data_IF_175068863564
#
_entry.id   IF_175068863564
#
_cell.length_a   1.000
_cell.length_b   1.000
_cell.length_c   1.000
_cell.angle_alpha   90.00
_cell.angle_beta   90.00
_cell.angle_gamma   90.00
#
_symmetry.space_group_name_H-M   'P 1'
#
loop_
_entity.id
_entity.type
_entity.pdbx_description
1 polymer ?
#
# COMPACT_ATOMS: atom_id res chain seq x y z
N UNK A 1 1.63 43.77 70.13
CA UNK A 1 1.91 44.15 68.41
C UNK A 1 2.10 41.99 67.55
N UNK A 2 1.11 41.74 67.74
CA UNK A 2 1.05 40.69 66.74
C UNK A 2 0.70 40.46 65.19
N UNK A 3 1.62 40.01 64.98
CA UNK A 3 1.17 40.50 63.09
C UNK A 3 0.88 38.79 62.85
N UNK A 4 0.01 38.44 62.16
CA UNK A 4 -0.38 37.34 61.82
C UNK A 4 -0.18 37.38 60.32
N UNK A 5 0.66 35.98 59.67
CA UNK A 5 0.77 35.85 58.62
C UNK A 5 -0.05 35.08 57.89
N UNK A 6 -0.96 35.46 56.95
CA UNK A 6 -1.80 34.25 56.22
C UNK A 6 -0.94 33.83 55.01
N UNK A 7 -0.67 32.44 54.80
CA UNK A 7 0.10 31.73 53.94
C UNK A 7 -1.35 31.68 53.13
N UNK A 8 -1.45 31.63 51.76
CA UNK A 8 -1.98 31.58 50.73
C UNK A 8 -1.32 29.89 49.77
N UNK A 9 -2.26 29.08 50.08
CA UNK A 9 -1.77 27.66 49.68
C UNK A 9 -2.65 28.07 48.08
N UNK A 10 -1.70 27.89 46.75
CA UNK A 10 -2.72 27.99 45.37
C UNK A 10 -2.19 26.51 44.91
N UNK A 11 -3.63 25.98 45.17
CA UNK A 11 -3.50 25.06 44.74
C UNK A 11 -4.64 24.59 42.93
N UNK A 12 -3.32 24.42 42.71
CA UNK A 12 -2.70 24.05 41.20
C UNK A 12 -3.91 22.72 40.78
N UNK A 13 -4.81 22.79 40.42
CA UNK A 13 -5.96 21.92 39.86
C UNK A 13 -5.30 21.73 38.11
N UNK A 14 -4.04 20.32 38.32
CA UNK A 14 -3.67 19.99 37.18
C UNK A 14 -4.97 19.27 36.70
N UNK A 15 -5.55 19.58 35.23
CA UNK A 15 -6.62 18.96 34.60
C UNK A 15 -6.03 17.94 34.01
N UNK A 16 -5.58 16.59 34.35
CA UNK A 16 -5.18 15.23 33.90
C UNK A 16 -6.10 15.45 32.83
N UNK A 17 -6.26 15.64 31.77
CA UNK A 17 -6.24 15.23 30.63
C UNK A 17 -5.66 13.75 30.28
N UNK A 18 -6.85 13.42 30.52
CA UNK A 18 -6.53 11.75 29.94
C UNK A 18 -6.50 11.55 28.63
N UNK A 19 -5.37 11.80 27.93
CA UNK A 19 -5.37 11.15 26.57
C UNK A 19 -5.32 9.91 26.45
N UNK A 20 -6.76 9.82 25.99
CA UNK A 20 -7.36 8.21 25.49
C UNK A 20 -6.46 7.62 24.56
N UNK A 21 -5.13 7.26 24.92
CA UNK A 21 -4.35 6.38 23.71
C UNK A 21 -5.07 5.32 23.31
N UNK A 22 -5.33 5.35 22.20
CA UNK A 22 -5.85 3.63 21.11
C UNK A 22 -4.84 2.79 21.81
N UNK A 23 -5.52 1.55 22.53
CA UNK A 23 -4.31 0.89 22.88
C UNK A 23 -4.56 -0.21 21.37
N UNK A 24 -3.52 -0.35 21.28
CA UNK A 24 -3.09 -1.70 19.86
C UNK A 24 -2.70 -2.86 20.55
N UNK A 25 -3.11 -3.92 20.37
CA UNK A 25 -2.81 -4.88 20.92
C UNK A 25 -2.26 -5.95 19.60
N UNK A 26 -1.39 -6.21 19.59
CA UNK A 26 -0.33 -7.25 18.60
C UNK A 26 0.01 -8.44 19.17
N UNK A 27 -0.11 -9.38 17.65
CA UNK A 27 -0.12 -10.63 17.90
C UNK A 27 0.98 -10.98 16.71
N UNK A 28 1.65 -12.20 16.89
CA UNK A 28 2.38 -12.58 15.38
C UNK A 28 2.04 -13.54 15.42
N UNK A 29 2.28 -14.16 13.82
CA UNK A 29 2.36 -15.50 13.23
C UNK A 29 3.34 -16.23 12.52
N UNK A 30 4.04 -16.91 13.03
CA UNK A 30 5.37 -17.57 12.26
C UNK A 30 4.61 -17.69 10.89
N UNK A 31 4.84 -17.29 9.63
CA UNK A 31 5.06 -18.41 8.63
C UNK A 31 6.34 -19.10 8.19
N UNK A 32 7.36 -18.74 7.63
CA UNK A 32 8.26 -19.41 6.88
C UNK A 32 9.88 -18.88 6.71
N UNK A 33 10.64 -19.05 6.51
CA UNK A 33 11.57 -18.69 6.06
C UNK A 33 11.73 -18.07 4.53
N UNK A 34 12.43 -16.70 4.35
CA UNK A 34 11.84 -15.67 3.03
C UNK A 34 13.22 -15.36 3.10
N UNK A 35 13.64 -14.97 1.90
CA UNK A 35 14.84 -14.05 1.05
C UNK A 35 14.54 -12.61 1.69
N UNK A 36 15.72 -12.02 2.03
CA UNK A 36 15.60 -10.79 3.38
C UNK A 36 16.82 -10.33 2.74
N UNK A 37 17.68 -10.42 1.84
CA UNK A 37 18.77 -9.56 1.83
C UNK A 37 18.25 -8.08 1.03
N UNK A 38 17.34 -8.02 0.74
CA UNK A 38 16.44 -6.86 -0.12
C UNK A 38 14.93 -6.92 0.27
N UNK A 39 14.56 -5.75 -0.61
CA UNK A 39 13.24 -5.59 -0.04
C UNK A 39 12.26 -6.37 -1.28
N UNK A 40 12.67 -7.03 -2.27
CA UNK A 40 11.68 -8.04 -3.03
C UNK A 40 10.20 -8.49 -2.20
N UNK A 41 10.05 -9.45 -1.17
CA UNK A 41 9.63 -9.71 -0.37
C UNK A 41 8.80 -8.48 0.02
N UNK A 42 8.98 -7.11 0.71
CA UNK A 42 8.75 -6.39 1.29
C UNK A 42 8.39 -4.58 0.75
N UNK A 43 8.91 -4.44 -0.59
CA UNK A 43 8.40 -3.00 -1.10
C UNK A 43 7.47 -2.93 -0.69
N UNK A 44 6.43 -1.66 -1.15
CA UNK A 44 4.97 -1.17 -1.06
C UNK A 44 4.17 -1.61 -1.96
N UNK A 45 5.14 -1.18 -3.36
CA UNK A 45 4.23 -1.90 -4.80
C UNK A 45 4.41 -3.13 -4.57
N UNK A 46 4.84 -4.07 -3.90
CA UNK A 46 4.25 -5.39 -3.64
C UNK A 46 2.84 -5.15 -3.35
N UNK A 47 1.58 -5.68 -3.93
CA UNK A 47 0.14 -5.21 -3.34
C UNK A 47 -0.38 -7.17 -3.55
N UNK A 48 -1.17 -7.09 -2.12
CA UNK A 48 -1.67 -8.69 -2.00
C UNK A 48 -0.74 -9.45 -2.06
N UNK A 49 0.38 -9.86 -1.62
CA UNK A 49 1.14 -10.78 -1.20
C UNK A 49 0.79 -11.58 -0.29
N UNK A 50 -0.24 -10.98 0.53
CA UNK A 50 -1.10 -11.48 1.99
C UNK A 50 -2.95 -10.83 1.42
N UNK A 51 -3.80 -11.91 0.95
CA UNK A 51 -5.02 -11.99 1.06
C UNK A 51 -5.87 -12.62 1.76
N UNK A 52 -7.04 -12.43 1.75
CA UNK A 52 -8.26 -13.63 2.08
C UNK A 52 -9.44 -13.65 1.59
N UNK A 53 -10.10 -14.94 1.46
CA UNK A 53 -11.40 -15.14 1.05
C UNK A 53 -12.94 -14.83 1.63
N UNK A 54 -12.44 -14.17 3.19
CA UNK A 54 -12.94 -14.38 4.34
C UNK A 54 -12.73 -15.60 5.38
N UNK A 55 -12.26 -16.72 4.54
CA UNK A 55 -12.60 -17.94 5.57
C UNK A 55 -11.03 -18.14 5.74
N UNK A 56 -10.28 -18.19 4.57
CA UNK A 56 -8.56 -18.51 4.09
C UNK A 56 -7.82 -17.56 4.18
N UNK A 57 -6.57 -17.62 4.55
CA UNK A 57 -5.85 -16.39 4.21
C UNK A 57 -4.65 -17.13 3.84
N UNK A 58 -3.95 -16.01 2.42
CA UNK A 58 -2.78 -17.00 1.57
C UNK A 58 -2.09 -15.86 1.57
N UNK A 59 -0.68 -16.46 0.86
CA UNK A 59 0.76 -15.98 1.02
C UNK A 59 1.45 -16.38 -0.11
N UNK A 60 2.00 -15.15 -0.58
CA UNK A 60 3.38 -15.64 -1.52
C UNK A 60 4.54 -14.84 -1.13
N UNK A 61 5.50 -15.63 -0.95
CA UNK A 61 6.99 -15.30 -0.94
C UNK A 61 8.15 -15.65 -1.75
N UNK A 62 9.15 -14.80 -2.29
CA UNK A 62 10.34 -15.58 -2.72
C UNK A 62 10.95 -16.72 -1.47
N UNK A 63 11.99 -17.78 -1.74
CA UNK A 63 12.49 -18.07 -0.84
C UNK A 63 13.69 -17.68 -1.35
N UNK A 64 15.07 -17.77 -0.15
CA UNK A 64 16.33 -17.49 -0.77
C UNK A 64 16.91 -18.39 -2.19
N UNK A 65 16.63 -19.46 -2.84
CA UNK A 65 16.37 -20.03 -4.17
C UNK A 65 15.92 -18.98 -5.27
N UNK A 66 15.14 -18.21 -4.99
CA UNK A 66 13.85 -17.27 -5.68
C UNK A 66 12.61 -18.17 -6.26
N UNK A 67 12.64 -19.37 -5.68
CA UNK A 67 11.15 -20.12 -6.00
C UNK A 67 10.08 -19.49 -5.12
N UNK A 68 8.84 -19.31 -5.94
CA UNK A 68 7.77 -18.81 -5.47
C UNK A 68 7.60 -19.67 -4.10
N UNK A 69 6.98 -19.22 -2.67
CA UNK A 69 6.44 -20.29 -2.23
C UNK A 69 4.64 -19.89 -1.64
N UNK A 70 4.02 -20.63 -1.72
CA UNK A 70 2.85 -19.98 -1.55
C UNK A 70 2.11 -20.84 -0.55
N UNK A 71 1.65 -19.72 0.57
CA UNK A 71 0.83 -20.63 1.86
C UNK A 71 -0.54 -20.36 1.76
N UNK A 72 -1.20 -21.12 2.50
CA UNK A 72 -2.26 -20.89 3.30
C UNK A 72 -3.09 -21.25 4.63
N UNK A 73 -3.81 -20.49 5.05
CA UNK A 73 -4.35 -21.05 6.73
C UNK A 73 -5.96 -20.73 6.77
N UNK A 74 -6.39 -21.52 7.77
CA UNK A 74 -7.66 -20.63 7.99
C UNK A 74 -7.48 -19.82 9.12
N UNK A 75 -8.19 -18.28 8.56
CA UNK A 75 -8.04 -17.17 9.51
C UNK A 75 -7.25 -17.19 10.27
N UNK A 76 -8.23 -18.07 11.73
CA UNK A 76 -8.15 -17.70 12.94
C UNK A 76 -7.12 -19.03 13.51
N UNK A 77 -6.58 -19.72 12.31
CA UNK A 77 -5.24 -20.94 12.54
C UNK A 77 -4.05 -20.29 12.56
N UNK A 78 -3.17 -20.48 13.30
CA UNK A 78 -1.57 -20.35 13.44
C UNK A 78 -0.96 -21.34 12.58
N UNK A 79 -1.54 -22.24 11.76
CA UNK A 79 -1.13 -23.29 11.00
C UNK A 79 -0.99 -23.29 9.65
N UNK A 80 0.07 -23.02 8.74
CA UNK A 80 0.07 -22.55 7.62
C UNK A 80 0.27 -24.38 6.69
N UNK A 81 -0.44 -24.31 5.75
CA UNK A 81 -0.24 -25.21 4.56
C UNK A 81 0.97 -24.68 3.42
N UNK A 82 1.54 -25.47 3.06
CA UNK A 82 2.72 -24.23 2.02
C UNK A 82 2.29 -25.23 0.90
N UNK A 83 3.41 -24.65 0.43
CA UNK A 83 3.06 -25.46 -1.40
C UNK A 83 4.75 -24.22 -1.88
N UNK A 84 5.59 -25.22 -2.19
CA UNK A 84 6.77 -24.55 -3.26
C UNK A 84 6.38 -25.05 -4.38
N UNK A 85 6.38 -23.62 -5.12
CA UNK A 85 6.22 -24.14 -7.10
C UNK A 85 7.17 -24.10 -7.42
N UNK A 86 7.15 -24.22 -8.84
CA UNK A 86 8.45 -24.48 -10.03
C UNK A 86 8.17 -22.73 -10.50
N UNK A 87 7.59 -21.92 -10.00
CA UNK A 87 7.47 -20.58 -10.04
C UNK A 87 8.79 -19.79 -9.85
N UNK A 88 9.83 -19.47 -10.76
CA UNK A 88 11.03 -18.76 -10.44
C UNK A 88 11.12 -17.34 -10.61
N UNK A 89 11.50 -16.11 -9.91
CA UNK A 89 11.82 -15.10 -9.99
C UNK A 89 13.06 -14.82 -9.61
N UNK A 90 13.42 -13.48 -10.33
CA UNK A 90 14.78 -12.90 -10.04
C UNK A 90 14.33 -11.52 -9.05
N UNK A 91 15.02 -12.72 -7.53
CA UNK A 91 14.98 -11.74 -6.45
C UNK A 91 15.95 -10.80 -6.17
N UNK A 92 16.82 -10.56 -6.80
CA UNK A 92 17.96 -9.26 -6.63
C UNK A 92 17.66 -8.23 -7.03
N UNK A 93 16.15 -8.04 -8.39
CA UNK A 93 15.56 -6.97 -8.46
C UNK A 93 14.22 -6.98 -7.30
N UNK A 94 14.24 -5.51 -6.32
CA UNK A 94 12.91 -5.42 -5.79
C UNK A 94 11.84 -5.27 -6.17
N UNK A 95 11.96 -5.19 -7.75
CA UNK A 95 11.01 -4.59 -8.27
C UNK A 95 9.81 -5.89 -9.07
N UNK A 96 10.61 -7.38 -8.88
CA UNK A 96 10.01 -8.15 -9.37
C UNK A 96 9.02 -8.93 -8.09
N UNK A 97 7.82 -8.19 -7.62
CA UNK A 97 7.24 -8.45 -6.86
C UNK A 97 5.93 -9.41 -7.12
N UNK A 98 5.55 -10.21 -5.73
CA UNK A 98 4.31 -11.39 -6.34
C UNK A 98 3.28 -10.33 -5.67
N UNK A 99 1.97 -10.68 -6.55
CA UNK A 99 0.76 -10.10 -6.25
C UNK A 99 -0.17 -11.37 -6.58
N UNK A 100 -1.23 -11.39 -5.58
CA UNK A 100 -1.72 -12.78 -5.49
C UNK A 100 -3.68 -12.45 -5.31
N UNK A 101 -4.66 -13.17 -5.33
CA UNK A 101 -5.96 -12.13 -5.23
C UNK A 101 -6.56 -13.56 -5.63
N UNK A 102 -7.82 -14.55 -4.50
CA UNK A 102 -8.49 -15.09 -4.94
C UNK A 102 -10.25 -14.60 -5.73
N UNK A 103 -10.54 -15.48 -6.78
CA UNK A 103 -11.99 -14.32 -7.28
C UNK A 103 -13.24 -15.33 -6.43
N UNK A 104 -14.39 -15.20 -6.91
CA UNK A 104 -15.20 -15.37 -6.46
C UNK A 104 -15.59 -16.64 -6.30
N UNK A 105 -15.06 -17.56 -7.09
CA UNK A 105 -15.21 -19.16 -6.64
C UNK A 105 -14.20 -19.68 -5.84
N UNK A 106 -13.09 -18.38 -5.23
CA UNK A 106 -11.99 -19.28 -4.64
C UNK A 106 -10.72 -20.03 -5.54
N UNK A 107 -10.58 -19.33 -6.73
CA UNK A 107 -8.78 -19.82 -7.62
C UNK A 107 -8.16 -18.72 -6.92
N UNK A 108 -7.03 -19.04 -6.19
CA UNK A 108 -6.04 -18.22 -6.66
C UNK A 108 -5.74 -17.88 -7.69
N UNK A 109 -5.63 -16.71 -8.18
CA UNK A 109 -4.70 -15.95 -8.96
C UNK A 109 -3.43 -15.70 -8.55
N UNK A 110 -2.23 -15.54 -9.51
CA UNK A 110 -1.14 -15.25 -9.50
C UNK A 110 0.06 -14.56 -10.28
N UNK A 111 0.19 -13.73 -10.09
CA UNK A 111 0.90 -12.76 -11.02
C UNK A 111 2.58 -12.45 -10.39
N UNK A 112 3.97 -12.39 -10.51
CA UNK A 112 5.06 -12.83 -10.26
C UNK A 112 6.19 -12.09 -11.38
N UNK A 113 7.14 -12.03 -10.69
CA UNK A 113 8.86 -11.37 -11.91
C UNK A 113 8.48 -10.84 -12.49
N UNK A 114 8.00 -8.94 -12.38
CA UNK A 114 7.93 -8.11 -13.06
C UNK A 114 8.76 -7.06 -13.18
N UNK A 115 9.33 -6.70 -14.10
CA UNK A 115 10.19 -4.74 -14.19
C UNK A 115 10.67 -5.35 -15.77
N UNK A 116 9.52 -5.13 -16.40
CA UNK A 116 9.41 -4.43 -18.21
C UNK A 116 9.55 -5.86 -18.67
N UNK A 117 8.90 -6.59 -18.25
CA UNK A 117 9.04 -8.46 -19.38
C UNK A 117 7.94 -8.78 -19.52
N UNK A 118 7.58 -9.98 -20.01
CA UNK A 118 6.50 -10.73 -20.26
C UNK A 118 5.80 -11.21 -18.76
N UNK A 119 4.44 -10.83 -18.68
CA UNK A 119 3.81 -11.07 -17.95
C UNK A 119 3.82 -12.65 -17.57
N UNK A 120 4.01 -13.17 -16.43
CA UNK A 120 3.64 -14.20 -15.73
C UNK A 120 2.80 -14.03 -14.69
N UNK A 121 1.98 -15.07 -15.11
CA UNK A 121 0.79 -15.27 -14.63
C UNK A 121 0.15 -16.82 -14.76
N UNK A 122 -0.99 -17.18 -13.59
CA UNK A 122 -0.93 -18.31 -13.56
C UNK A 122 -2.60 -18.50 -12.24
N UNK A 123 -3.21 -19.57 -12.56
CA UNK A 123 -4.12 -19.84 -11.25
C UNK A 123 -4.29 -20.82 -10.54
N UNK A 124 -4.61 -21.06 -9.28
CA UNK A 124 -4.98 -22.58 -8.99
C UNK A 124 -5.73 -23.25 -9.73
N UNK A 125 -5.55 -24.87 -9.62
CA UNK A 125 -6.16 -25.72 -10.45
C UNK A 125 -7.90 -26.03 -10.31
N UNK A 126 -8.02 -25.94 -8.85
CA UNK A 126 -9.22 -25.86 -8.01
C UNK A 126 -9.30 -24.75 -7.21
N UNK A 127 -10.99 -24.36 -6.37
CA UNK A 127 -10.77 -23.70 -5.61
C UNK A 127 -10.27 -23.84 -4.28
N UNK A 128 -9.87 -22.66 -3.49
CA UNK A 128 -8.73 -23.12 -2.28
C UNK A 128 -7.44 -23.92 -2.68
N UNK A 129 -7.65 -24.41 -3.43
CA UNK A 129 -5.97 -24.56 -4.00
C UNK A 129 -4.40 -24.46 -3.60
N UNK A 130 -3.27 -24.89 -3.81
CA UNK A 130 -2.37 -24.24 -3.87
C UNK A 130 -1.32 -24.85 -5.13
N UNK A 131 -1.81 -25.77 -5.57
CA UNK A 131 -1.31 -26.16 -6.71
C UNK A 131 -1.82 -25.75 -8.28
N UNK A 132 -0.84 -25.19 -9.06
CA UNK A 132 -1.17 -24.25 -9.87
C UNK A 132 -1.39 -25.21 -11.32
N UNK A 133 -2.08 -24.18 -12.23
CA UNK A 133 -1.93 -24.22 -13.77
C UNK A 133 -0.66 -24.21 -14.22
N UNK A 134 -0.41 -24.40 -15.15
CA UNK A 134 0.84 -24.18 -16.52
C UNK A 134 0.51 -22.83 -16.71
N UNK A 135 2.00 -21.90 -16.80
CA UNK A 135 1.49 -20.34 -16.54
C UNK A 135 0.65 -20.04 -18.18
N UNK A 136 -0.04 -18.85 -18.24
CA UNK A 136 -0.74 -18.68 -19.50
C UNK A 136 -0.94 -17.07 -19.26
N UNK A 137 -1.78 -16.90 -20.79
CA UNK A 137 -2.06 -15.11 -20.72
C UNK A 137 -2.90 -14.92 -20.23
N UNK A 138 -3.59 -13.58 -19.56
CA UNK A 138 -4.81 -12.95 -19.51
C UNK A 138 -5.57 -12.79 -20.88
N UNK A 139 -5.58 -11.76 -21.38
CA UNK A 139 -6.00 -10.76 -22.62
C UNK A 139 -5.18 -11.78 -23.87
N UNK A 140 -3.54 -11.69 -23.25
CA UNK A 140 -2.82 -11.56 -24.82
C UNK A 140 -2.57 -10.34 -25.40
N UNK A 141 -2.55 -9.29 -24.76
CA UNK A 141 -2.94 -7.89 -25.16
C UNK A 141 -1.99 -6.90 -24.16
N UNK A 142 -1.32 -6.27 -24.95
CA UNK A 142 -0.08 -5.13 -24.00
C UNK A 142 0.66 -6.20 -22.85
N UNK A 143 0.71 -7.59 -23.17
CA UNK A 143 1.30 -8.42 -21.58
C UNK A 143 3.26 -8.39 -22.10
N UNK A 144 3.46 -7.72 -23.01
CA UNK A 144 5.10 -7.78 -23.49
C UNK A 144 6.38 -7.05 -22.39
N UNK A 145 5.46 -6.21 -21.74
CA UNK A 145 6.29 -4.91 -20.72
C UNK A 145 6.15 -4.86 -19.63
N UNK A 146 5.34 -5.72 -18.74
CA UNK A 146 5.00 -5.53 -17.11
C UNK A 146 5.76 -5.12 -16.20
N UNK A 147 5.08 -3.76 -15.01
CA UNK A 147 5.59 -3.78 -14.54
C UNK A 147 5.15 -3.77 -13.08
N UNK A 148 5.09 -3.47 -11.86
CA UNK A 148 3.90 -3.19 -10.84
C UNK A 148 2.18 -3.89 -11.17
N UNK A 149 2.75 -5.37 -11.06
CA UNK A 149 1.50 -6.13 -11.11
C UNK A 149 0.90 -5.73 -9.60
N UNK A 150 -0.50 -5.51 -10.04
CA UNK A 150 -1.81 -5.77 -8.78
C UNK A 150 -2.90 -5.96 -9.24
N UNK A 151 -3.39 -7.12 -8.24
CA UNK A 151 -5.11 -7.62 -8.53
C UNK A 151 -5.45 -6.92 -7.57
N UNK A 152 -6.61 -6.54 -7.60
CA UNK A 152 -7.99 -6.15 -7.21
C UNK A 152 -9.31 -6.88 -7.22
N UNK A 153 -10.29 -7.71 -5.79
CA UNK A 153 -11.47 -7.96 -5.87
C UNK A 153 -12.38 -7.04 -5.79
N UNK A 154 -13.49 -7.19 -7.44
CA UNK A 154 -14.57 -6.56 -7.15
C UNK A 154 -15.82 -7.68 -6.70
N UNK A 155 -17.44 -6.61 -6.17
CA UNK A 155 -18.33 -7.19 -6.23
C UNK A 155 -18.64 -8.26 -6.97
N UNK A 156 -19.40 -9.37 -6.35
CA UNK A 156 -19.56 -10.29 -7.40
C UNK A 156 -18.42 -11.57 -8.04
N UNK A 157 -16.97 -11.24 -7.59
CA UNK A 157 -16.24 -12.08 -7.80
C UNK A 157 -15.18 -12.09 -8.80
N UNK A 158 -15.42 -10.83 -9.53
CA UNK A 158 -14.67 -10.14 -10.78
C UNK A 158 -13.38 -10.25 -10.07
N UNK A 159 -11.99 -9.89 -10.65
CA UNK A 159 -10.70 -9.30 -10.32
C UNK A 159 -10.63 -8.05 -11.37
N UNK A 160 -9.81 -7.16 -11.07
CA UNK A 160 -8.84 -6.16 -11.53
C UNK A 160 -7.45 -6.32 -11.37
N UNK A 161 -6.77 -6.34 -12.58
CA UNK A 161 -5.58 -6.36 -13.26
C UNK A 161 -5.04 -5.10 -12.92
N UNK A 162 -3.55 -4.10 -12.58
CA UNK A 162 -3.22 -3.02 -12.80
C UNK A 162 -1.76 -3.22 -13.16
N UNK A 163 -1.18 -2.77 -14.08
CA UNK A 163 -0.01 -2.80 -14.40
C UNK A 163 0.43 -1.33 -14.94
N UNK A 164 1.77 -1.41 -15.47
CA UNK A 164 2.53 0.08 -16.05
C UNK A 164 2.89 -1.40 -17.29
N UNK A 165 2.40 -1.09 -18.67
CA UNK A 165 3.05 -1.23 -20.04
C UNK A 165 3.92 -0.70 -19.66
N UNK A 166 5.29 -0.72 -20.64
CA UNK A 166 6.31 0.43 -20.71
C UNK A 166 7.83 0.60 -19.96
N UNK A 167 8.34 1.59 -20.10
CA UNK A 167 9.56 1.88 -19.51
C UNK A 167 9.37 3.02 -18.47
N UNK A 168 10.02 3.07 -17.33
CA UNK A 168 10.17 4.17 -16.62
C UNK A 168 10.45 5.63 -17.45
N UNK A 169 9.33 6.71 -17.28
CA UNK A 169 9.38 7.64 -17.76
C UNK A 169 8.51 7.66 -18.82
N UNK A 170 8.05 6.63 -19.88
CA UNK A 170 7.03 6.15 -20.68
C UNK A 170 6.37 4.98 -20.59
N UNK A 171 5.48 4.77 -19.30
CA UNK A 171 5.02 3.61 -19.11
C UNK A 171 3.35 4.34 -19.10
N UNK A 172 2.25 3.35 -19.76
CA UNK A 172 0.95 3.86 -19.47
C UNK A 172 0.36 2.49 -18.36
N UNK A 173 -0.64 2.88 -18.17
CA UNK A 173 -1.69 2.76 -17.06
C UNK A 173 -2.55 1.41 -17.63
N UNK A 174 -2.22 0.07 -17.50
CA UNK A 174 -3.40 -0.84 -18.16
C UNK A 174 -3.96 -1.40 -17.58
N UNK A 175 -5.56 -1.79 -17.77
CA UNK A 175 -6.32 -2.68 -16.97
C UNK A 175 -7.29 -4.05 -17.20
N UNK A 176 -6.68 -5.21 -16.62
CA UNK A 176 -7.60 -6.27 -17.52
C UNK A 176 -8.85 -6.42 -16.49
N UNK A 177 -9.74 -6.99 -16.59
CA UNK A 177 -10.82 -7.47 -15.84
C UNK A 177 -11.17 -9.02 -16.36
N UNK A 178 -11.24 -9.87 -15.20
CA UNK A 178 -11.30 -10.82 -15.06
C UNK A 178 -13.08 -10.87 -15.00
N UNK A 179 -13.90 -12.04 -15.99
CA UNK A 179 -14.86 -12.19 -16.13
C UNK A 179 -15.14 -13.71 -15.22
N UNK A 180 -15.65 -13.49 -14.29
CA UNK A 180 -15.56 -14.56 -13.43
C UNK A 180 -17.14 -15.76 -14.18
N UNK A 181 -17.69 -15.24 -14.86
CA UNK A 181 -18.91 -15.91 -15.18
C UNK A 181 -18.30 -16.79 -16.48
N UNK A 182 -17.51 -16.00 -17.75
CA UNK A 182 -17.17 -16.45 -18.34
C UNK A 182 -15.54 -17.24 -18.03
N UNK A 183 -15.13 -17.19 -16.79
CA UNK A 183 -13.45 -17.48 -16.62
C UNK A 183 -12.56 -17.04 -17.76
N UNK A 184 -12.61 -15.68 -17.75
CA UNK A 184 -11.79 -14.96 -19.04
C UNK A 184 -11.38 -13.47 -18.63
N UNK A 185 -10.32 -13.40 -18.95
CA UNK A 185 -9.78 -11.47 -19.08
C UNK A 185 -10.06 -10.69 -20.01
N UNK A 186 -10.21 -9.78 -19.81
CA UNK A 186 -10.68 -9.07 -21.08
C UNK A 186 -10.06 -7.56 -20.83
N UNK A 187 -9.44 -7.28 -21.93
CA UNK A 187 -8.47 -6.09 -21.80
C UNK A 187 -9.48 -4.58 -21.79
N UNK A 188 -9.41 -4.25 -20.51
CA UNK A 188 -10.72 -3.10 -20.16
C UNK A 188 -10.42 -1.78 -20.56
N UNK A 189 -9.01 -1.52 -20.24
CA UNK A 189 -8.19 0.05 -20.64
C UNK A 189 -6.23 -0.56 -20.74
N UNK A 190 -6.36 -0.30 -22.19
CA UNK A 190 -4.77 -0.11 -22.99
C UNK A 190 -4.30 0.56 -22.21
N UNK A 191 -4.54 1.96 -22.22
CA UNK A 191 -4.37 3.59 -21.79
C UNK A 191 -4.81 3.94 -20.67
N UNK A 192 -5.10 3.76 -19.24
CA UNK A 192 -6.28 4.54 -18.47
C UNK A 192 -5.70 6.11 -18.43
N UNK A 193 -4.36 6.08 -17.99
CA UNK A 193 -2.99 7.53 -18.07
C UNK A 193 -1.77 7.19 -18.89
N UNK A 194 -2.23 8.36 -19.40
CA UNK A 194 -1.09 8.79 -20.37
C UNK A 194 -0.06 9.56 -19.76
N UNK A 195 1.08 9.41 -19.60
CA UNK A 195 2.13 9.62 -19.47
C UNK A 195 3.23 10.86 -20.73
N UNK A 196 2.37 10.46 -22.04
CA UNK A 196 2.49 11.44 -23.22
C UNK A 196 4.09 11.45 -23.70
N UNK A 197 4.62 10.15 -23.47
CA UNK A 197 6.08 9.66 -23.80
C UNK A 197 6.93 10.44 -23.23
N UNK A 198 6.92 11.20 -21.95
CA UNK A 198 7.74 12.14 -21.10
C UNK A 198 7.50 11.78 -19.81
N UNK A 199 6.25 11.40 -19.08
CA UNK A 199 6.23 10.81 -17.99
C UNK A 199 5.53 9.55 -17.32
N UNK A 200 6.12 9.84 -16.27
CA UNK A 200 4.96 8.30 -15.35
C UNK A 200 3.68 8.95 -14.60
N UNK A 201 3.07 8.23 -14.48
CA UNK A 201 2.06 8.55 -13.74
C UNK A 201 2.19 7.13 -12.60
N UNK A 202 2.65 7.48 -11.17
CA UNK A 202 2.54 6.42 -10.15
C UNK A 202 1.40 6.13 -9.02
N UNK A 203 0.48 5.70 -9.17
CA UNK A 203 -0.77 5.46 -8.79
C UNK A 203 -0.88 4.18 -7.63
N UNK A 204 -1.69 4.72 -6.65
CA UNK A 204 -2.40 4.07 -5.93
C UNK A 204 -3.77 3.70 -5.40
N UNK A 205 -4.51 2.26 -5.94
CA UNK A 205 -6.10 2.02 -5.98
C UNK A 205 -6.20 1.23 -5.09
N UNK A 206 -7.92 1.38 -4.54
CA UNK A 206 -8.45 1.04 -3.63
C UNK A 206 -10.32 0.65 -4.29
N UNK A 207 -10.87 -0.71 -3.99
CA UNK A 207 -11.97 -0.57 -4.25
C UNK A 207 -12.64 -1.01 -2.67
N UNK A 208 -13.40 0.29 -2.94
CA UNK A 208 -14.07 0.55 -1.44
C UNK A 208 -15.39 -0.44 -1.46
N UNK A 209 -16.21 -0.36 -0.37
CA UNK A 209 -17.23 -1.38 0.45
C UNK A 209 -18.34 -1.48 -0.87
N UNK A 210 -19.05 -0.44 -1.49
CA UNK A 210 -19.82 -0.85 -2.66
C UNK A 210 -18.88 -0.83 -4.15
N UNK A 211 -18.07 -1.06 -4.14
CA UNK A 211 -17.52 -1.87 -5.50
C UNK A 211 -17.13 -0.64 -6.06
N UNK A 212 -16.58 0.51 -5.92
CA UNK A 212 -16.73 1.74 -6.53
C UNK A 212 -14.48 1.61 -6.50
N UNK A 213 -14.51 1.81 -7.54
CA UNK A 213 -12.50 1.72 -7.73
C UNK A 213 -12.49 3.38 -7.67
N UNK A 214 -11.30 3.61 -6.90
CA UNK A 214 -10.41 4.82 -6.27
C UNK A 214 -8.68 4.76 -6.79
N UNK A 215 -8.59 5.55 -7.75
CA UNK A 215 -6.95 5.61 -8.23
C UNK A 215 -6.45 7.47 -7.44
N UNK A 216 -5.39 6.83 -7.03
CA UNK A 216 -4.61 8.50 -7.33
C UNK A 216 -3.40 8.38 -7.91
N UNK A 217 -2.53 9.21 -8.40
CA UNK A 217 -1.08 8.74 -8.74
C UNK A 217 -0.51 10.58 -8.40
N UNK A 218 0.98 10.27 -8.38
CA UNK A 218 1.69 11.40 -8.64
C UNK A 218 2.30 11.54 -9.93
N UNK A 219 2.31 12.45 -10.36
CA UNK A 219 3.38 12.68 -12.06
C UNK A 219 4.77 12.27 -11.23
N UNK A 220 5.48 12.19 -12.65
CA UNK A 220 7.07 12.01 -12.22
C UNK A 220 7.64 11.94 -13.37
N UNK A 221 8.22 13.20 -13.45
CA UNK A 221 8.62 13.97 -15.24
C UNK A 221 10.14 13.13 -15.77
N UNK A 222 10.94 12.39 -14.58
CA UNK A 222 12.32 11.83 -15.09
C UNK A 222 12.44 10.63 -14.31
N UNK A 223 13.51 10.18 -14.53
CA UNK A 223 13.68 8.83 -13.28
C UNK A 223 14.57 9.07 -12.10
N UNK A 224 14.43 10.86 -11.78
CA UNK A 224 15.07 11.35 -10.49
C UNK A 224 13.74 11.19 -9.91
N UNK A 225 13.41 10.69 -8.07
CA UNK A 225 12.39 10.95 -7.70
C UNK A 225 12.34 12.27 -7.04
N UNK A 226 13.47 13.05 -7.86
CA UNK A 226 12.93 14.53 -6.77
C UNK A 226 11.63 15.09 -7.76
N UNK A 227 11.81 14.59 -9.21
CA UNK A 227 10.68 15.23 -10.00
C UNK A 227 9.38 14.53 -9.68
N UNK A 228 9.18 13.96 -8.57
CA UNK A 228 7.34 13.81 -8.63
C UNK A 228 6.95 14.85 -7.81
N UNK A 229 5.72 14.94 -8.06
CA UNK A 229 4.81 16.48 -7.77
C UNK A 229 3.24 15.93 -8.54
N UNK A 230 2.60 16.89 -7.80
CA UNK A 230 1.46 16.75 -7.64
C UNK A 230 0.75 15.54 -7.22
N UNK A 231 -0.43 15.43 -6.58
CA UNK A 231 -1.82 14.35 -6.14
C UNK A 231 -2.65 14.51 -7.39
N UNK A 232 -3.08 13.44 -8.02
CA UNK A 232 -4.27 13.29 -9.06
C UNK A 232 -5.13 12.92 -8.63
N UNK A 233 -6.72 12.16 -8.74
CA UNK A 233 -7.30 11.64 -8.13
C UNK A 233 -8.35 11.23 -9.90
N UNK A 234 -8.79 10.02 -9.37
CA UNK A 234 -9.84 9.27 -10.60
C UNK A 234 -10.47 8.05 -9.75
N UNK A 235 -12.29 8.09 -9.88
CA UNK A 235 -12.99 6.90 -9.93
C UNK A 235 -13.82 6.92 -10.52
N UNK A 236 -14.06 5.09 -10.45
CA UNK A 236 -15.18 4.74 -11.18
C UNK A 236 -16.08 3.81 -10.65
N UNK A 237 -17.37 3.70 -10.73
CA UNK A 237 -18.32 3.67 -10.19
C UNK A 237 -19.04 2.41 -10.86
N UNK A 238 -18.84 1.78 -12.15
CA UNK A 238 -19.50 0.76 -13.64
C UNK A 238 -18.07 -0.31 -13.12
N UNK A 239 -17.34 -0.63 -12.30
CA UNK A 239 -16.10 -1.74 -12.54
C UNK A 239 -15.49 -1.16 -13.05
N UNK A 240 -14.53 0.08 -13.40
CA UNK A 240 -13.29 0.45 -14.43
C UNK A 240 -13.89 0.72 -15.59
N UNK A 241 -14.90 0.99 -16.08
CA UNK A 241 -15.78 1.00 -17.55
C UNK A 241 -15.14 2.59 -17.88
N UNK A 242 -15.84 3.15 -17.12
CA UNK A 242 -15.69 4.91 -17.39
C UNK A 242 -15.15 5.86 -15.73
N UNK A 243 -15.14 6.56 -16.02
CA UNK A 243 -13.66 7.56 -14.66
C UNK A 243 -14.47 8.48 -14.69
N UNK A 244 -14.52 8.90 -13.48
CA UNK A 244 -14.55 10.66 -13.17
C UNK A 244 -13.79 11.34 -12.16
N UNK A 245 -13.74 12.43 -12.45
CA UNK A 245 -12.93 13.61 -11.26
C UNK A 245 -14.17 13.68 -9.98
N UNK A 246 -13.43 13.83 -9.30
CA UNK A 246 -13.98 14.15 -7.49
C UNK A 246 -15.26 14.72 -7.32
N UNK A 247 -15.50 15.51 -8.64
CA UNK A 247 -16.40 15.98 -8.40
C UNK A 247 -17.85 15.72 -9.75
N UNK A 248 -17.21 14.69 -10.25
CA UNK A 248 -18.77 13.78 -10.91
C UNK A 248 -18.61 14.02 -12.44
N UNK A 249 -17.76 15.13 -12.36
CA UNK A 249 -17.29 15.36 -14.70
C UNK A 249 -16.22 13.87 -14.81
N UNK A 250 -17.04 13.03 -16.16
CA UNK A 250 -16.41 12.24 -16.44
C UNK A 250 -15.16 12.75 -17.72
N UNK A 251 -14.18 11.58 -17.54
CA UNK A 251 -13.00 11.92 -17.92
C UNK A 251 -12.90 10.98 -19.52
N UNK A 252 -12.24 12.42 -20.08
CA UNK A 252 -12.17 11.81 -21.39
C UNK A 252 -10.92 11.12 -21.53
N UNK A 253 -10.68 9.65 -21.98
CA UNK A 253 -9.48 8.86 -21.85
C UNK A 253 -8.93 8.68 -23.43
N UNK A 254 -7.21 8.73 -22.89
CA UNK A 254 -6.72 8.92 -21.77
C UNK A 254 -6.76 10.23 -21.11
N UNK A 255 -6.49 9.66 -19.38
CA UNK A 255 -6.48 10.84 -18.29
C UNK A 255 -4.57 11.28 -18.77
N UNK A 256 -4.31 12.50 -19.06
CA UNK A 256 -3.14 12.95 -19.47
C UNK A 256 -3.21 14.18 -18.18
N UNK A 257 -1.70 14.83 -18.34
CA UNK A 257 -1.67 15.66 -17.26
C UNK A 257 -1.81 17.38 -17.50
N UNK A 258 -2.83 17.41 -18.79
CA UNK A 258 -3.39 18.74 -18.75
C UNK A 258 -5.32 18.44 -18.91
N UNK A 259 -5.59 16.92 -18.41
CA UNK A 259 -6.69 16.62 -17.99
C UNK A 259 -7.00 15.77 -16.55
N UNK A 260 -5.83 15.85 -15.86
CA UNK A 260 -6.03 15.27 -14.53
C UNK A 260 -6.83 16.21 -13.58
N UNK A 261 -7.52 15.55 -12.36
CA UNK A 261 -8.15 16.61 -11.16
C UNK A 261 -6.72 16.67 -10.55
N UNK A 262 -6.38 18.00 -9.80
CA UNK A 262 -5.41 17.75 -9.11
C UNK A 262 -5.93 17.82 -8.11
N UNK A 263 -5.94 17.08 -7.18
CA UNK A 263 -6.98 17.33 -5.18
C UNK A 263 -5.53 17.79 -4.60
N UNK A 264 -4.54 17.84 -4.88
CA UNK A 264 -3.59 19.06 -4.30
C UNK A 264 -1.76 18.93 -4.79
N UNK A 265 -1.60 20.12 -4.85
CA UNK A 265 -0.48 20.85 -5.73
C UNK A 265 1.09 20.85 -4.59
N UNK A 266 1.62 20.01 -5.25
CA UNK A 266 2.86 19.68 -4.33
C UNK A 266 4.13 20.03 -5.71
N UNK A 267 4.74 20.94 -5.23
CA UNK A 267 6.35 21.09 -6.13
C UNK A 267 7.09 19.88 -6.24
N UNK A 268 8.02 19.66 -7.08
CA UNK A 268 9.13 19.25 -7.49
C UNK A 268 9.54 19.58 -6.50
N UNK A 269 10.62 18.61 -6.06
CA UNK A 269 12.02 18.80 -5.38
C UNK A 269 11.70 19.22 -3.45
N UNK A 270 10.15 18.88 -3.28
CA UNK A 270 9.65 18.69 -1.97
C UNK A 270 10.23 17.27 -0.97
N UNK A 271 10.58 16.22 -1.92
CA UNK A 271 10.35 15.44 -1.21
C UNK A 271 9.40 14.47 -1.62
N UNK A 272 8.73 14.37 -2.10
CA UNK A 272 6.80 13.97 -2.50
C UNK A 272 7.57 12.53 -2.76
N UNK A 273 6.71 11.46 -2.61
CA UNK A 273 7.24 9.90 -2.94
C UNK A 273 5.74 9.57 -3.78
N UNK A 274 6.29 8.64 -4.50
CA UNK A 274 5.34 7.84 -5.67
C UNK A 274 4.55 6.12 -4.95
N UNK A 275 4.01 5.75 -5.34
CA UNK A 275 3.17 4.91 -5.16
C UNK A 275 3.09 4.84 -3.61
N UNK A 276 1.83 5.36 -3.03
CA UNK A 276 1.82 4.91 -1.35
C UNK A 276 0.50 4.39 -1.13
N UNK A 277 -0.33 4.51 -0.66
CA UNK A 277 -1.90 4.08 -0.21
C UNK A 277 -2.93 4.94 -0.33
N UNK A 278 -4.16 4.41 -0.29
CA UNK A 278 -5.25 4.90 0.00
C UNK A 278 -6.08 4.27 0.49
N UNK A 279 -7.51 4.74 1.24
CA UNK A 279 -8.45 4.11 1.87
C UNK A 279 -9.80 4.68 1.52
N UNK A 280 -11.00 4.45 1.77
CA UNK A 280 -12.14 5.09 1.84
C UNK A 280 -12.92 4.87 2.83
N UNK A 281 -13.90 5.41 3.52
CA UNK A 281 -14.24 5.63 4.86
C UNK A 281 -16.22 4.82 4.63
N UNK A 282 -16.55 4.50 5.19
CA UNK A 282 -17.90 4.23 5.01
C UNK A 282 -18.44 5.25 4.47
N UNK A 283 -18.55 6.49 4.68
CA UNK A 283 -19.21 7.74 4.11
C UNK A 283 -18.59 7.82 2.70
N UNK A 284 -17.89 7.32 2.12
CA UNK A 284 -17.05 7.47 0.59
C UNK A 284 -16.53 8.09 1.02
N UNK A 285 -15.81 8.71 1.68
CA UNK A 285 -14.35 9.48 1.67
C UNK A 285 -13.25 9.09 1.94
N UNK A 286 -12.52 9.33 0.26
CA UNK A 286 -11.22 8.84 -0.30
C UNK A 286 -10.64 9.72 0.59
N UNK A 287 -9.14 8.89 1.08
CA UNK A 287 -7.93 9.27 2.12
C UNK A 287 -6.62 8.93 1.55
N UNK A 288 -5.94 9.71 1.05
CA UNK A 288 -4.34 9.35 0.32
C UNK A 288 -3.32 9.41 1.46
N UNK A 289 -2.71 8.99 1.78
CA UNK A 289 -2.15 8.49 2.81
C UNK A 289 -0.34 9.13 2.09
N UNK A 290 0.69 9.72 1.92
CA UNK A 290 1.63 10.34 1.79
C UNK A 290 2.92 11.24 2.23
N UNK A 291 4.06 11.39 1.73
CA UNK A 291 4.68 12.29 2.54
C UNK A 291 5.18 13.59 1.71
N UNK A 292 5.57 14.59 1.90
CA UNK A 292 6.74 15.49 1.35
C UNK A 292 6.94 16.65 2.11
N UNK A 293 7.54 17.27 2.14
CA UNK A 293 7.97 18.94 3.00
C UNK A 293 7.27 19.97 2.07
N UNK A 294 6.10 20.18 2.99
CA UNK A 294 5.08 21.32 2.03
C UNK A 294 6.20 22.99 3.17
N UNK A 295 5.54 23.64 2.71
CA UNK A 295 6.13 25.41 2.68
C UNK A 295 6.82 25.87 4.58
N UNK A 296 5.41 25.15 5.05
CA UNK A 296 5.76 25.56 6.67
C UNK A 296 6.68 24.77 7.57
N UNK A 297 6.83 23.37 6.87
CA UNK A 297 7.70 22.38 7.12
C UNK A 297 8.84 22.43 7.80
N UNK A 298 9.80 21.90 8.81
CA UNK A 298 10.87 22.28 8.79
C UNK A 298 11.49 20.64 8.24
N UNK A 299 11.07 19.57 8.33
CA UNK A 299 11.31 18.50 7.41
C UNK A 299 10.10 17.46 6.53
N UNK A 300 10.64 16.32 5.84
CA UNK A 300 9.26 15.95 5.20
C UNK A 300 8.54 15.19 5.97
N UNK A 301 7.31 15.96 6.23
CA UNK A 301 6.18 15.39 7.16
C UNK A 301 5.18 14.01 6.40
N UNK A 302 4.77 12.79 7.25
CA UNK A 302 3.71 12.67 7.05
C UNK A 302 2.37 12.96 6.57
N UNK A 303 1.65 13.03 5.58
CA UNK A 303 0.33 13.86 5.39
C UNK A 303 -0.82 12.62 4.94
N UNK A 304 -2.07 13.47 4.95
CA UNK A 304 -3.50 12.41 4.64
C UNK A 304 -4.29 13.38 3.53
N UNK A 305 -3.94 13.62 1.93
CA UNK A 305 -5.41 14.23 1.82
C UNK A 305 -6.22 13.81 1.65
N UNK A 306 -7.35 14.27 1.99
CA UNK A 306 -8.49 13.64 2.14
C UNK A 306 -9.74 14.18 1.80
N UNK A 307 -10.88 14.02 1.10
CA UNK A 307 -12.00 14.62 0.71
C UNK A 307 -12.96 14.68 1.64
N UNK A 308 -13.23 16.14 1.91
CA UNK A 308 -14.42 16.50 2.81
C UNK A 308 -15.68 17.64 2.17
N UNK A 309 -16.46 16.90 2.72
CA UNK A 309 -17.38 17.69 1.57
C UNK A 309 -17.26 17.43 -0.11
N UNK A 310 -17.02 19.11 -0.71
CA UNK A 310 -16.45 19.52 -1.91
C UNK A 310 -15.13 19.85 -2.27
N UNK A 311 -14.22 19.60 -1.09
CA UNK A 311 -13.40 20.38 -0.68
C UNK A 311 -12.39 19.01 -0.35
N UNK A 312 -10.86 19.25 -0.41
CA UNK A 312 -9.66 18.43 -0.50
C UNK A 312 -8.82 19.16 0.31
N UNK A 313 -8.53 18.35 1.69
CA UNK A 313 -7.87 18.98 2.75
C UNK A 313 -6.91 17.89 2.75
N UNK A 314 -5.86 18.55 3.47
CA UNK A 314 -4.36 18.60 3.82
C UNK A 314 -4.59 17.98 5.57
N UNK A 315 -3.94 17.37 6.27
CA UNK A 315 -3.80 16.43 7.50
C UNK A 315 -2.29 16.30 7.82
N UNK A 316 -1.58 17.29 8.18
CA UNK A 316 -0.39 17.17 8.33
C UNK A 316 -0.11 16.39 9.73
N UNK A 317 0.77 15.22 9.93
CA UNK A 317 1.44 14.47 11.00
C UNK A 317 1.72 15.45 12.09
N UNK A 318 3.17 16.51 11.25
CA UNK A 318 3.59 16.98 12.43
C UNK A 318 4.35 16.60 13.46
N UNK A 319 4.84 15.25 13.33
CA UNK A 319 5.50 14.59 14.65
C UNK A 319 7.09 14.17 14.68
N UNK A 320 7.77 14.18 12.62
CA UNK A 320 9.18 14.21 12.01
C UNK A 320 9.74 15.58 12.75
N UNK A 321 11.34 14.86 13.12
CA UNK A 321 11.84 15.82 13.45
C UNK A 321 13.25 15.84 12.68
N UNK A 322 13.20 14.57 12.13
CA UNK A 322 14.69 14.16 11.54
C UNK A 322 14.30 14.60 9.98
N UNK A 323 15.56 14.78 9.32
CA UNK A 323 15.79 15.51 8.10
C UNK A 323 15.74 14.54 7.26
N UNK A 324 15.80 14.36 5.54
CA UNK A 324 15.93 13.04 5.03
C UNK A 324 15.90 13.68 3.15
N UNK A 325 16.74 13.33 2.68
CA UNK A 325 16.78 13.62 1.27
C UNK A 325 16.43 12.17 0.66
N UNK A 326 15.14 13.02 -0.80
CA UNK A 326 14.84 12.09 -1.26
C UNK A 326 15.23 12.58 -2.90
N UNK A 327 16.00 11.84 -3.80
CA UNK A 327 16.51 12.11 -5.00
C UNK A 327 17.20 10.70 -5.21
N UNK A 328 17.30 10.87 -6.79
CA UNK A 328 18.40 10.03 -7.63
C UNK A 328 16.65 9.10 -8.38
N UNK A 329 17.44 8.16 -9.17
CA UNK A 329 16.67 7.31 -9.94
C UNK A 329 16.85 5.63 -8.81
N UNK A 330 15.50 5.06 -9.41
CA UNK A 330 15.74 3.35 -8.36
C UNK A 330 14.94 3.20 -7.84
N UNK A 331 14.44 2.13 -6.86
CA UNK A 331 14.06 1.77 -5.47
C UNK A 331 15.43 1.91 -4.18
N UNK A 332 15.08 3.18 -3.76
CA UNK A 332 16.26 3.46 -2.93
C UNK A 332 15.36 2.61 -1.48
N UNK A 333 16.48 2.86 -0.64
CA UNK A 333 16.39 2.62 0.82
C UNK A 333 15.82 4.03 1.09
N UNK A 334 15.16 4.25 1.51
CA UNK A 334 14.84 5.55 2.72
C UNK A 334 14.24 5.27 4.10
N UNK A 335 15.02 6.44 5.01
CA UNK A 335 15.00 6.20 6.30
C UNK A 335 13.38 6.12 6.64
N UNK A 336 12.53 6.44 6.20
CA UNK A 336 11.30 6.62 6.19
C UNK A 336 10.49 5.74 5.15
N UNK A 337 9.49 4.92 5.86
CA UNK A 337 8.74 3.66 4.53
C UNK A 337 7.87 4.24 3.99
N UNK A 338 7.28 4.23 2.72
CA UNK A 338 6.08 4.46 2.45
C UNK A 338 4.66 3.98 3.64
N UNK A 339 4.23 5.28 4.06
CA UNK A 339 2.61 5.03 4.92
C UNK A 339 1.76 3.70 4.42
N UNK A 340 0.84 2.73 5.11
CA UNK A 340 -0.15 2.45 4.66
C UNK A 340 -1.14 3.27 5.15
N UNK A 341 -2.34 3.68 4.52
CA UNK A 341 -3.41 4.40 5.59
C UNK A 341 -4.79 3.72 6.23
N UNK A 342 -5.77 3.17 7.14
CA UNK A 342 -6.85 2.26 7.39
C UNK A 342 -7.52 3.72 8.06
N UNK A 343 -8.59 3.49 8.07
CA UNK A 343 -9.74 4.18 8.62
C UNK A 343 -11.26 3.80 9.22
N UNK A 344 -11.95 3.60 10.21
CA UNK A 344 -13.06 3.30 10.71
C UNK A 344 -13.90 4.23 11.45
N UNK A 345 -15.15 4.08 11.08
CA UNK A 345 -15.84 4.71 12.82
C UNK A 345 -15.35 4.74 13.82
N UNK A 346 -15.56 5.99 14.47
CA UNK A 346 -15.24 5.80 16.40
C UNK A 346 -16.74 6.77 16.63
N UNK A 347 -17.90 6.54 17.05
CA UNK A 347 -18.75 7.76 17.75
C UNK A 347 -18.93 8.88 17.00
N UNK A 348 -19.28 8.20 15.44
CA UNK A 348 -19.48 9.36 14.75
C UNK A 348 -18.50 10.22 13.60
N UNK A 349 -17.66 9.92 14.05
CA UNK A 349 -16.18 10.24 14.04
C UNK A 349 -15.33 9.87 13.02
N UNK A 350 -14.12 10.63 12.12
CA UNK A 350 -13.88 9.20 10.98
C UNK A 350 -12.19 9.45 11.88
N UNK A 351 -11.80 7.86 12.33
CA UNK A 351 -10.45 7.65 12.90
C UNK A 351 -9.69 6.94 11.74
N UNK A 352 -8.83 7.38 11.79
CA UNK A 352 -7.36 6.68 10.77
C UNK A 352 -6.08 6.39 11.79
N UNK A 353 -5.60 5.50 11.18
CA UNK A 353 -4.41 5.27 11.36
C UNK A 353 -3.36 5.09 9.96
N UNK A 354 -2.00 5.38 10.56
CA UNK A 354 -1.00 5.41 9.18
C UNK A 354 0.12 3.96 9.78
N UNK A 355 0.14 3.11 8.90
CA UNK A 355 1.40 1.98 9.72
C UNK A 355 2.54 2.71 8.64
N UNK A 356 3.65 2.78 9.61
CA UNK A 356 4.85 3.13 8.54
C UNK A 356 6.00 2.45 9.42
N UNK A 357 7.39 2.77 8.77
CA UNK A 357 8.43 2.67 9.72
C UNK A 357 9.47 4.00 9.41
N UNK A 358 10.36 4.02 10.54
CA UNK A 358 11.12 5.27 10.41
C UNK A 358 11.95 4.70 11.30
N UNK A 359 13.22 5.23 10.38
CA UNK A 359 14.65 5.32 11.36
C UNK A 359 14.56 6.01 12.42
N UNK A 360 14.13 7.37 12.63
CA UNK A 360 14.19 8.21 14.43
C UNK A 360 13.38 7.38 15.03
N UNK A 361 12.60 6.32 15.02
CA UNK A 361 11.95 5.36 15.73
C UNK A 361 12.70 4.21 15.77
N UNK A 362 13.88 3.51 15.67
CA UNK A 362 14.52 2.69 15.59
C UNK A 362 14.33 1.48 14.40
N UNK A 363 13.29 1.55 13.17
CA UNK A 363 12.89 1.37 12.21
C UNK A 363 12.31 -0.05 12.70
N UNK A 364 11.19 0.68 13.65
CA UNK A 364 9.85 -0.45 14.25
C UNK A 364 9.25 0.03 13.29
N UNK A 365 8.18 -1.41 13.67
CA UNK A 365 6.34 -1.20 12.68
C UNK A 365 5.84 -0.18 13.81
N UNK A 366 5.56 0.98 12.89
CA UNK A 366 4.83 1.93 13.98
C UNK A 366 3.82 2.34 13.39
N UNK A 367 2.38 2.53 14.30
CA UNK A 367 1.53 3.42 13.96
C UNK A 367 0.95 4.72 14.41
N UNK A 368 0.89 5.75 13.96
CA UNK A 368 0.23 6.79 13.79
C UNK A 368 -1.41 6.93 14.06
N UNK A 369 -2.12 7.40 14.75
CA UNK A 369 -3.52 7.22 14.63
C UNK A 369 -4.07 8.11 15.03
N UNK A 370 -4.77 8.75 14.38
CA UNK A 370 -5.95 9.95 14.92
C UNK A 370 -7.41 9.43 14.95
N UNK A 371 -8.19 10.19 16.02
CA UNK A 371 -9.52 9.76 16.23
C UNK A 371 -10.46 10.61 15.16
N UNK A 372 -10.41 11.51 14.89
CA UNK A 372 -10.32 12.23 13.74
C UNK A 372 -10.17 13.09 12.82
N UNK A 373 -9.95 12.45 11.96
CA UNK A 373 -9.09 13.34 10.40
C UNK A 373 -9.25 15.08 10.45
N UNK A 374 -10.28 15.31 10.62
CA UNK A 374 -10.30 16.97 11.01
C UNK A 374 -9.64 17.29 11.84
N UNK A 375 -9.11 16.70 13.00
CA UNK A 375 -8.55 16.88 14.38
C UNK A 375 -6.77 17.53 13.75
N UNK A 376 -6.09 17.42 14.74
CA UNK A 376 -4.67 17.63 14.48
C UNK A 376 -3.93 16.65 15.19
N UNK A 377 -4.59 16.04 16.20
CA UNK A 377 -3.87 15.03 17.55
C UNK A 377 -3.39 13.59 16.92
N UNK A 378 -2.18 13.72 16.62
CA UNK A 378 -2.18 12.34 16.10
C UNK A 378 -1.36 12.05 17.67
N UNK A 379 -1.27 10.29 17.72
CA UNK A 379 -0.59 9.64 18.75
C UNK A 379 -0.04 8.48 18.25
N UNK A 380 1.48 8.17 18.81
CA UNK A 380 2.27 7.48 18.20
C UNK A 380 2.03 5.98 19.37
N UNK A 381 2.23 4.61 18.50
CA UNK A 381 2.45 3.65 18.64
C UNK A 381 3.63 3.12 18.61
N UNK A 382 4.41 1.90 18.72
CA UNK A 382 5.52 1.34 18.63
C UNK A 382 5.40 -0.13 18.70
N UNK A 383 5.29 -1.30 18.06
CA UNK A 383 5.50 -2.35 18.63
C UNK A 383 6.80 -2.85 19.12
N UNK A 384 6.16 -4.02 19.94
CA UNK A 384 7.61 -4.37 21.10
C UNK A 384 8.55 -5.11 20.10
N UNK A 385 7.91 -5.62 19.02
CA UNK A 385 8.89 -6.43 18.19
C UNK A 385 10.07 -5.20 17.85
N UNK A 386 11.54 -5.70 17.92
CA UNK A 386 12.74 -5.30 17.33
C UNK A 386 12.49 -4.69 16.01
N UNK A 387 13.78 -3.85 15.16
CA UNK A 387 13.91 -3.40 14.11
C UNK A 387 13.53 -4.38 12.89
N UNK A 388 13.01 -3.68 11.78
CA UNK A 388 12.33 -4.57 10.75
C UNK A 388 13.19 -4.41 9.46
N UNK A 389 14.40 -3.51 9.71
CA UNK A 389 15.53 -3.28 8.20
C UNK A 389 14.85 -2.20 7.38
N UNK A 390 14.68 -2.60 6.04
CA UNK A 390 13.74 -1.43 5.40
C UNK A 390 12.39 -2.12 4.65
N UNK A 391 11.91 -2.68 5.48
CA UNK A 391 10.78 -3.27 5.10
C UNK A 391 9.37 -2.06 4.91
N UNK A 392 8.57 -1.96 4.13
CA UNK A 392 7.73 -1.07 3.75
C UNK A 392 6.24 -2.10 4.22
N UNK A 393 5.39 -1.21 4.81
CA UNK A 393 4.05 -1.66 5.12
C UNK A 393 3.05 -2.53 4.11
N UNK A 394 2.54 -3.82 4.20
CA UNK A 394 1.76 -4.26 3.29
C UNK A 394 0.11 -4.98 4.38
N UNK A 395 -0.43 -5.16 3.55
CA UNK A 395 -1.42 -6.12 4.83
C UNK A 395 -2.69 -6.78 3.97
N UNK A 396 -2.96 -7.61 4.31
CA UNK A 396 -4.16 -8.34 4.21
C UNK A 396 -5.47 -7.35 3.49
N UNK A 397 -5.70 -6.50 2.78
CA UNK A 397 -7.07 -5.33 2.81
C UNK A 397 -8.04 -5.96 2.31
N UNK A 398 -8.43 -7.33 2.00
CA UNK A 398 -9.68 -8.18 2.03
C UNK A 398 -10.08 -8.49 3.32
N UNK A 399 -9.48 -8.98 4.30
CA UNK A 399 -9.52 -8.75 5.78
C UNK A 399 -9.66 -7.71 6.92
N UNK A 400 -9.05 -6.76 6.70
CA UNK A 400 -9.41 -5.26 6.48
C UNK A 400 -10.81 -4.83 6.15
N UNK A 401 -10.91 -4.78 5.06
CA UNK A 401 -12.11 -4.96 4.51
C UNK A 401 -13.37 -5.39 4.82
N UNK A 402 -13.34 -7.11 5.33
CA UNK A 402 -14.58 -7.51 6.12
C UNK A 402 -14.50 -7.53 7.11
N UNK A 403 -13.36 -7.67 7.92
CA UNK A 403 -13.62 -7.74 9.34
C UNK A 403 -12.67 -7.04 10.42
N UNK A 404 -11.83 -5.43 9.94
CA UNK A 404 -11.73 -5.04 10.48
C UNK A 404 -10.42 -4.95 10.75
N UNK A 405 -9.70 -6.23 10.79
CA UNK A 405 -8.57 -6.80 11.55
C UNK A 405 -7.45 -6.22 10.24
N UNK A 406 -6.58 -6.08 10.79
CA UNK A 406 -4.70 -5.45 10.52
C UNK A 406 -4.00 -6.64 10.51
N UNK A 407 -3.96 -7.31 9.59
CA UNK A 407 -2.64 -8.48 9.67
C UNK A 407 -1.71 -7.87 8.70
N UNK A 408 -0.55 -7.80 8.98
CA UNK A 408 0.65 -7.09 8.08
C UNK A 408 1.52 -8.23 7.58
N UNK A 409 1.94 -8.06 6.30
CA UNK A 409 3.26 -8.86 5.93
C UNK A 409 4.20 -8.49 6.79
N UNK A 410 5.03 -9.60 7.05
CA UNK A 410 6.30 -8.45 8.38
C UNK A 410 7.77 -9.44 8.04
N UNK A 411 8.45 -8.60 7.46
CA UNK A 411 9.94 -9.73 7.69
C UNK A 411 11.02 -8.77 7.54
N UNK A 412 11.87 -8.67 8.62
CA UNK A 412 12.73 -8.20 8.55
C UNK A 412 13.91 -7.96 7.20
N UNK A 413 13.92 -7.17 6.60
CA UNK A 413 15.05 -7.43 5.08
C UNK A 413 15.94 -6.27 5.40
N UNK A 414 16.74 -6.64 4.35
CA UNK A 414 18.17 -5.53 3.95
C UNK A 414 17.67 -4.47 3.76
N UNK A 415 18.08 -3.66 2.93
CA UNK A 415 18.16 -2.16 2.55
C UNK A 415 19.12 -2.62 0.98
N UNK A 416 18.75 -3.21 0.18
CA UNK A 416 19.39 -3.89 -0.64
C UNK A 416 19.19 -2.93 -2.11
N UNK A 417 20.61 -2.69 -2.90
CA UNK A 417 20.23 -2.02 -4.00
C UNK A 417 19.59 -3.07 -5.81
N UNK A 418 18.86 -2.11 -6.11
CA UNK A 418 18.31 -3.02 -7.53
C UNK A 418 19.72 -3.39 -8.39
N UNK A 419 19.41 -5.14 -8.79
CA UNK A 419 20.51 -5.37 -9.57
C UNK A 419 21.67 -5.79 -8.63
N UNK A 420 21.99 -5.67 -7.61
CA UNK A 420 23.28 -6.08 -6.62
C UNK A 420 23.87 -7.20 -6.67
N UNK A 421 24.95 -7.58 -7.52
CA UNK A 421 24.98 -9.05 -7.41
C UNK A 421 26.24 -9.69 -6.37
N UNK A 422 26.64 -8.47 -5.85
CA UNK A 422 27.03 -8.62 -4.63
C UNK A 422 26.25 -8.80 -2.66
N UNK A 423 25.03 -8.80 -3.36
CA UNK A 423 24.35 -9.47 -1.98
C UNK A 423 24.62 -10.40 -1.60
N UNK A 424 25.01 -10.56 -0.29
CA UNK A 424 25.11 -11.94 0.43
C UNK A 424 23.45 -12.79 0.29
N UNK A 425 23.30 -13.90 0.19
CA UNK A 425 22.45 -14.47 0.33
C UNK A 425 21.79 -14.54 1.89
N UNK A 426 20.53 -13.99 2.42
CA UNK A 426 20.42 -14.00 3.78
C UNK A 426 18.42 -14.00 3.71
N UNK A 427 18.05 -15.02 4.65
CA UNK A 427 17.03 -15.34 5.12
C UNK A 427 16.36 -14.86 6.68
N UNK A 428 15.02 -14.10 6.68
CA UNK A 428 14.50 -14.15 7.89
C UNK A 428 13.16 -14.78 8.40
N UNK A 429 12.80 -14.89 9.28
CA UNK A 429 11.38 -15.33 9.43
C UNK A 429 10.43 -14.36 8.88
N UNK A 430 9.64 -14.71 8.02
CA UNK A 430 8.77 -13.88 7.58
C UNK A 430 7.34 -14.21 8.69
N UNK A 431 6.54 -13.21 9.08
CA UNK A 431 5.73 -13.52 10.02
C UNK A 431 4.29 -12.27 9.37
N UNK A 432 3.50 -13.06 10.23
CA UNK A 432 2.03 -12.30 9.57
C UNK A 432 1.94 -11.86 11.09
N UNK A 433 1.94 -10.02 11.53
CA UNK A 433 1.71 -9.45 12.47
C UNK A 433 0.26 -8.93 12.94
N UNK A 434 -0.39 -9.02 13.31
CA UNK A 434 -1.86 -9.02 13.78
C UNK A 434 -2.23 -7.69 15.00
N UNK A 435 -2.93 -6.49 14.35
CA UNK A 435 -2.89 -5.50 14.96
C UNK A 435 -4.26 -5.17 15.60
N UNK A 436 -4.77 -4.88 16.62
CA UNK A 436 -6.33 -4.97 16.72
C UNK A 436 -6.38 -3.09 17.58
N UNK A 437 -6.92 -2.71 16.83
CA UNK A 437 -7.42 -0.95 17.95
C UNK A 437 -8.95 -1.31 18.63
N UNK A 438 -8.18 -0.89 19.61
CA UNK A 438 -9.36 -0.72 20.63
C UNK A 438 -10.16 0.95 21.24
#
# INVERSE_FOLDING_TARGET
>A
MLRKLAFFFAICLMSGHTVCSQKIKERTISVGKAWSSNTVNTVVFRKNSLCSDGKLQYIAFYDKEGFVILGKRKINSRKWDFRITNLFGNIYDSHNSISIMTDGEGYLHIAWNHHGNQLHYTRSKNPASLDLLPEMQMSGLLENSVTYPEFFSLPGGDLLFLYRDGRSGKGNLVINRYDLANKKWNLLHSNLISGEGQRNAYWQTIVDHKGSIHLSWVWRESPDVATNHDLCYARSDDGGKTWKKSTGETYELPVTQASAEYICRIPMNSGLINQTSMCVTADNMPMIATYWKGPEDAVIQYKVVYKDGDKWKVNNTGFRTTSLSMEGAGTRHSAISRPQIISWNRSGKTAAALIFRDESFGTKVSVACITDIRGNKWTLWHSAMGAVGAWEPSFDTELWRMKKRLDLFLLNSAAGSDNDKQIKPAEDMLRVLSLRFR
#
